data_IF_370689352313
#
_entry.id   IF_370689352313
#
_cell.length_a   1.000
_cell.length_b   1.000
_cell.length_c   1.000
_cell.angle_alpha   90.00
_cell.angle_beta   90.00
_cell.angle_gamma   90.00
#
_symmetry.space_group_name_H-M   'P 1'
#
loop_
_entity.id
_entity.type
_entity.pdbx_description
1 polymer ?
#
# COMPACT_ATOMS: atom_id res chain seq x y z
N UNK A 1 42.03 -46.23 -24.24
CA UNK A 1 42.57 -45.62 -24.70
C UNK A 1 41.59 -44.60 -25.36
N UNK A 2 40.81 -43.83 -24.76
CA UNK A 2 39.70 -42.30 -24.97
C UNK A 2 38.17 -42.95 -24.70
N UNK A 3 37.55 -42.67 -23.88
CA UNK A 3 35.98 -42.17 -23.62
C UNK A 3 36.23 -41.52 -22.04
N UNK A 4 36.66 -40.16 -22.42
CA UNK A 4 36.18 -39.01 -20.83
C UNK A 4 36.28 -37.70 -21.75
N UNK A 5 34.75 -37.05 -21.82
CA UNK A 5 34.77 -35.58 -22.47
C UNK A 5 33.26 -35.18 -23.13
N UNK A 6 31.81 -35.35 -22.35
CA UNK A 6 30.88 -34.91 -21.91
C UNK A 6 29.77 -34.85 -21.28
N UNK A 7 30.14 -34.06 -20.06
CA UNK A 7 29.13 -33.88 -18.77
C UNK A 7 29.29 -33.16 -18.31
N UNK A 8 30.28 -32.03 -18.57
CA UNK A 8 29.93 -30.78 -18.00
C UNK A 8 29.23 -29.52 -18.50
N UNK A 9 28.64 -29.54 -19.54
CA UNK A 9 27.72 -28.32 -19.87
C UNK A 9 26.31 -28.16 -19.88
N UNK A 10 25.95 -28.98 -19.09
CA UNK A 10 24.40 -28.87 -18.75
C UNK A 10 24.12 -28.35 -17.55
N UNK A 11 24.58 -28.13 -16.90
CA UNK A 11 24.55 -27.78 -15.31
C UNK A 11 24.33 -25.84 -15.18
N UNK A 12 24.72 -25.51 -15.94
CA UNK A 12 24.53 -23.77 -15.96
C UNK A 12 23.46 -22.96 -16.61
N UNK A 13 22.84 -23.97 -16.99
CA UNK A 13 21.43 -23.24 -17.90
C UNK A 13 20.82 -23.34 -16.89
N UNK A 14 20.26 -24.16 -15.74
CA UNK A 14 18.93 -24.38 -14.64
C UNK A 14 19.18 -22.83 -13.90
N UNK A 15 19.88 -22.19 -13.35
CA UNK A 15 19.83 -21.42 -12.63
C UNK A 15 19.73 -19.76 -12.70
N UNK A 16 19.14 -19.71 -14.02
CA UNK A 16 18.47 -18.35 -14.35
C UNK A 16 17.01 -18.48 -14.95
N UNK A 17 16.29 -19.43 -14.55
CA UNK A 17 15.13 -19.68 -15.01
C UNK A 17 13.66 -19.74 -13.48
N UNK A 18 14.31 -19.44 -12.13
CA UNK A 18 14.08 -19.37 -10.97
C UNK A 18 14.40 -18.60 -10.48
N UNK A 19 13.29 -16.83 -11.02
CA UNK A 19 13.27 -15.61 -10.26
C UNK A 19 11.63 -15.57 -10.57
N UNK A 20 11.05 -16.18 -10.65
CA UNK A 20 9.75 -14.98 -11.01
C UNK A 20 9.15 -14.31 -10.24
N UNK A 21 9.04 -14.64 -9.39
CA UNK A 21 8.50 -13.45 -7.70
C UNK A 21 9.83 -13.42 -6.57
N UNK A 22 9.64 -12.43 -6.29
CA UNK A 22 10.89 -12.06 -5.35
C UNK A 22 10.41 -10.84 -4.36
N UNK A 23 11.04 -10.76 -2.92
CA UNK A 23 10.59 -9.41 -2.53
C UNK A 23 11.88 -8.43 -2.41
N UNK A 24 12.23 -7.72 -2.20
CA UNK A 24 13.36 -6.37 -2.34
C UNK A 24 13.08 -5.28 -1.60
N UNK A 25 14.28 -5.12 -1.14
CA UNK A 25 14.52 -3.90 -0.19
C UNK A 25 15.15 -2.50 -1.25
N UNK A 26 14.20 -1.37 -1.28
CA UNK A 26 15.02 -0.25 -1.93
C UNK A 26 14.38 1.46 -1.47
N UNK A 27 15.69 1.74 -1.71
CA UNK A 27 15.69 3.28 -1.28
C UNK A 27 14.80 3.99 -2.68
N UNK A 28 14.95 3.44 -3.68
CA UNK A 28 14.81 4.48 -5.19
C UNK A 28 14.18 3.61 -5.90
N UNK A 29 12.92 4.49 -6.23
CA UNK A 29 11.88 3.62 -7.03
C UNK A 29 12.19 3.80 -8.39
N UNK A 30 13.33 3.74 -8.74
CA UNK A 30 14.00 3.24 -10.50
C UNK A 30 14.08 1.69 -10.40
N UNK A 31 14.29 1.39 -9.17
CA UNK A 31 14.05 -0.09 -8.50
C UNK A 31 12.95 -1.03 -9.02
N UNK A 32 11.81 -0.03 -8.36
CA UNK A 32 10.36 -0.64 -8.88
C UNK A 32 9.94 -0.80 -10.36
N UNK A 33 10.13 0.40 -10.52
CA UNK A 33 10.32 0.66 -11.87
C UNK A 33 10.60 -0.46 -13.25
N UNK A 34 11.93 -0.84 -12.69
CA UNK A 34 12.61 -1.67 -13.22
C UNK A 34 11.94 -3.27 -13.38
N UNK A 35 11.53 -3.38 -12.20
CA UNK A 35 10.92 -4.43 -12.13
C UNK A 35 9.66 -4.83 -12.80
N UNK A 36 8.73 -3.72 -13.32
CA UNK A 36 7.67 -3.27 -13.79
C UNK A 36 7.86 -3.55 -15.26
N UNK A 37 8.99 -3.01 -15.71
CA UNK A 37 9.65 -2.63 -16.98
C UNK A 37 9.74 -4.28 -17.37
N UNK A 38 10.67 -4.86 -16.64
CA UNK A 38 10.49 -6.51 -17.24
C UNK A 38 9.95 -7.12 -17.24
N UNK A 39 8.71 -7.35 -16.47
CA UNK A 39 7.37 -7.93 -16.63
C UNK A 39 6.41 -7.10 -17.94
N UNK A 40 6.40 -5.87 -17.93
CA UNK A 40 6.06 -5.44 -19.53
C UNK A 40 6.69 -6.08 -20.73
N UNK A 41 7.81 -5.73 -20.52
CA UNK A 41 8.97 -6.99 -21.40
C UNK A 41 8.36 -8.55 -21.66
N UNK A 42 8.08 -9.29 -20.91
CA UNK A 42 7.86 -10.05 -20.90
C UNK A 42 6.06 -10.14 -21.08
N UNK A 43 5.81 -9.97 -20.46
CA UNK A 43 4.03 -9.93 -20.63
C UNK A 43 3.43 -9.51 -21.77
N UNK A 44 3.58 -8.19 -22.10
CA UNK A 44 2.69 -6.90 -22.54
C UNK A 44 2.40 -5.73 -21.25
N UNK A 45 2.54 -4.70 -21.64
CA UNK A 45 2.40 -3.75 -20.60
C UNK A 45 1.10 -3.66 -19.56
N UNK A 46 -0.09 -3.87 -20.85
CA UNK A 46 -1.46 -4.32 -20.36
C UNK A 46 -1.61 -5.42 -19.54
N UNK A 47 -0.69 -6.36 -18.96
CA UNK A 47 -0.82 -7.47 -18.44
C UNK A 47 -0.15 -7.58 -16.64
N UNK A 48 0.40 -6.26 -17.27
CA UNK A 48 1.20 -5.68 -15.57
C UNK A 48 0.36 -4.66 -14.63
N UNK A 49 0.66 -4.98 -13.15
CA UNK A 49 -0.21 -4.20 -12.50
C UNK A 49 0.66 -4.06 -11.62
N UNK A 50 0.85 -2.60 -11.26
CA UNK A 50 1.94 -2.05 -10.24
C UNK A 50 0.97 -1.51 -9.51
N UNK A 51 1.04 -2.05 -8.07
CA UNK A 51 0.33 -1.55 -6.68
C UNK A 51 0.91 -0.84 -5.92
N UNK A 52 0.33 0.14 -4.93
CA UNK A 52 1.43 0.93 -4.67
C UNK A 52 0.45 1.40 -3.29
N UNK A 53 1.45 1.64 -2.25
CA UNK A 53 0.16 2.04 -0.84
C UNK A 53 1.29 3.26 -0.62
N UNK A 54 -0.26 4.14 -0.13
CA UNK A 54 0.34 5.91 0.06
C UNK A 54 1.24 6.08 0.79
N UNK A 55 1.02 5.91 2.39
CA UNK A 55 1.86 6.81 3.64
C UNK A 55 2.87 5.95 3.48
N UNK A 56 4.31 7.22 3.51
CA UNK A 56 5.48 6.95 3.20
C UNK A 56 5.98 6.24 2.06
N UNK A 57 5.15 5.78 1.03
CA UNK A 57 5.45 5.53 -0.01
C UNK A 57 4.90 6.42 -1.43
N UNK A 58 3.79 6.64 -1.58
CA UNK A 58 3.66 7.61 -2.10
C UNK A 58 3.91 9.07 -2.15
N UNK A 59 3.56 9.21 -0.91
CA UNK A 59 2.98 10.12 0.01
C UNK A 59 3.76 10.60 1.46
N UNK A 60 4.27 11.20 2.29
CA UNK A 60 4.60 11.26 3.62
C UNK A 60 4.17 12.66 3.83
N UNK A 61 3.53 12.93 5.09
CA UNK A 61 3.17 14.08 6.01
C UNK A 61 4.40 15.27 6.09
N UNK A 62 4.47 16.52 5.47
CA UNK A 62 5.61 17.39 5.96
C UNK A 62 5.60 17.62 7.12
N UNK A 63 4.73 16.56 8.14
CA UNK A 63 4.90 17.07 9.85
C UNK A 63 4.59 15.75 10.41
N UNK A 64 5.74 15.40 11.45
CA UNK A 64 5.11 14.46 12.30
C UNK A 64 3.74 14.02 12.78
N UNK A 65 3.12 15.18 12.97
CA UNK A 65 1.55 15.65 13.14
C UNK A 65 0.78 14.78 12.57
N UNK A 66 0.37 13.90 12.54
CA UNK A 66 -0.65 12.90 11.96
C UNK A 66 0.04 12.17 10.51
N UNK A 67 1.48 12.16 10.71
CA UNK A 67 1.64 11.03 9.96
C UNK A 67 1.59 9.87 10.19
N UNK A 68 2.10 8.52 9.74
CA UNK A 68 1.78 7.17 9.82
C UNK A 68 2.26 6.87 11.28
N UNK A 69 3.30 7.15 11.40
CA UNK A 69 4.42 6.88 12.50
C UNK A 69 3.72 7.33 13.80
N UNK A 70 3.02 8.88 13.81
CA UNK A 70 2.71 9.35 14.84
C UNK A 70 1.51 9.17 14.99
N UNK A 71 0.41 8.40 14.04
CA UNK A 71 -0.91 7.46 14.22
C UNK A 71 -0.58 6.28 15.32
N UNK A 72 0.54 5.39 14.39
CA UNK A 72 1.04 4.01 15.42
C UNK A 72 1.19 4.44 16.63
N UNK A 73 2.20 5.52 16.70
CA UNK A 73 2.56 6.02 17.96
C UNK A 73 1.17 5.99 19.05
N UNK A 74 0.18 6.60 18.83
CA UNK A 74 -0.64 7.22 19.14
C UNK A 74 -1.97 6.02 19.66
N UNK A 75 -1.68 5.14 18.83
CA UNK A 75 -2.18 3.51 18.46
C UNK A 75 -1.28 2.92 19.96
N UNK A 76 -0.17 2.77 20.00
CA UNK A 76 0.36 2.37 20.69
C UNK A 76 0.76 2.48 22.10
N UNK A 77 0.34 4.04 22.25
CA UNK A 77 -0.24 4.18 23.36
C UNK A 77 -1.45 3.83 24.21
N UNK A 78 -2.65 3.88 22.93
CA UNK A 78 -4.17 3.49 23.49
C UNK A 78 -4.15 2.04 24.20
N UNK A 79 -3.48 1.67 23.29
CA UNK A 79 -3.37 -0.25 23.81
C UNK A 79 -2.61 -0.67 24.50
N UNK A 80 -2.05 0.44 24.68
CA UNK A 80 -0.31 -0.54 26.15
C UNK A 80 -0.33 0.97 27.01
N UNK A 81 -0.77 2.13 27.04
CA UNK A 81 -0.16 3.08 28.23
C UNK A 81 -1.63 3.98 28.28
N UNK A 82 -2.49 3.95 28.35
CA UNK A 82 -3.62 4.72 28.15
C UNK A 82 -3.81 5.49 29.14
N UNK A 83 -2.78 5.86 30.09
CA UNK A 83 -2.71 7.00 31.16
C UNK A 83 -1.71 7.51 30.87
N UNK A 84 -0.79 7.52 29.67
CA UNK A 84 0.65 8.72 29.04
C UNK A 84 -0.20 10.03 28.66
N UNK A 85 0.06 11.22 29.41
CA UNK A 85 0.37 12.58 28.91
C UNK A 85 0.20 12.87 27.89
N UNK A 86 1.07 11.82 26.78
CA UNK A 86 1.12 11.95 25.27
C UNK A 86 0.26 11.19 24.15
N UNK A 87 -0.82 10.87 24.95
CA UNK A 87 -2.29 10.13 24.52
C UNK A 87 -3.22 11.29 24.57
N UNK A 88 -3.50 11.73 23.39
CA UNK A 88 -4.47 12.61 22.67
C UNK A 88 -6.21 12.22 22.97
N UNK A 89 -6.21 11.24 22.77
CA UNK A 89 -7.60 10.22 22.66
C UNK A 89 -8.13 9.58 23.37
N UNK A 90 -9.63 8.58 23.95
CA UNK A 90 -9.61 7.80 24.79
C UNK A 90 -10.38 6.69 24.12
N UNK A 91 -10.33 6.76 22.57
CA UNK A 91 -10.82 5.45 21.88
C UNK A 91 -9.97 5.31 20.37
N UNK A 92 -10.25 4.29 19.98
CA UNK A 92 -9.90 4.14 18.69
C UNK A 92 -10.66 5.16 17.52
N UNK A 93 -12.20 4.92 17.96
CA UNK A 93 -12.58 5.54 16.84
C UNK A 93 -12.58 7.16 17.08
N UNK A 94 -11.85 7.74 17.95
CA UNK A 94 -11.49 9.63 17.99
C UNK A 94 -9.92 9.90 17.58
N UNK A 95 -9.68 8.38 17.53
CA UNK A 95 -8.34 8.46 16.98
C UNK A 95 -8.66 8.93 15.35
N UNK A 96 -9.19 7.89 14.71
CA UNK A 96 -9.48 7.97 13.55
C UNK A 96 -9.90 9.44 13.03
N UNK A 97 -10.48 9.70 13.80
CA UNK A 97 -11.70 11.63 13.55
C UNK A 97 -10.74 12.21 13.98
N UNK A 98 -9.28 12.42 14.83
CA UNK A 98 -8.21 12.89 14.61
C UNK A 98 -7.18 12.94 13.30
N UNK A 99 -7.37 11.64 13.14
CA UNK A 99 -6.77 11.74 11.72
C UNK A 99 -7.27 12.39 10.39
N UNK A 100 -8.53 12.28 10.24
CA UNK A 100 -8.95 12.19 9.31
C UNK A 100 -9.17 14.31 9.14
N UNK A 101 -9.10 14.79 10.59
CA UNK A 101 -8.55 15.90 10.32
C UNK A 101 -7.53 16.58 10.35
N UNK A 102 -6.43 15.73 10.60
CA UNK A 102 -5.29 16.02 10.51
C UNK A 102 -5.37 15.81 9.03
N UNK A 103 -5.49 14.84 8.06
CA UNK A 103 -5.30 14.70 6.59
C UNK A 103 -5.65 15.91 5.99
N UNK A 104 -7.15 16.50 6.28
CA UNK A 104 -7.82 17.36 6.04
C UNK A 104 -6.89 18.82 5.83
N UNK A 105 -6.11 18.82 7.09
CA UNK A 105 -5.76 20.00 7.17
C UNK A 105 -4.30 20.20 6.99
N UNK A 106 -3.26 18.96 6.82
CA UNK A 106 -2.25 18.66 6.65
C UNK A 106 -1.60 18.83 4.84
N UNK A 107 -0.75 18.61 4.56
CA UNK A 107 0.06 19.07 3.31
C UNK A 107 0.96 17.64 3.48
N UNK A 108 1.04 16.99 2.07
CA UNK A 108 2.06 15.75 1.72
C UNK A 108 3.14 16.36 0.67
N UNK A 109 4.23 15.35 0.60
CA UNK A 109 5.15 15.53 -0.19
C UNK A 109 5.58 14.06 -0.83
N UNK A 110 5.81 13.68 -2.43
CA UNK A 110 6.57 12.64 -2.59
C UNK A 110 7.59 11.92 -1.77
N UNK A 111 7.96 11.07 -1.24
CA UNK A 111 9.04 10.48 -0.22
C UNK A 111 10.27 10.91 -1.33
N UNK A 112 9.99 10.36 -2.97
CA UNK A 112 11.17 11.28 -3.57
C UNK A 112 10.44 11.55 -4.97
N UNK A 113 11.31 13.00 -4.83
CA UNK A 113 11.04 13.84 -5.67
C UNK A 113 10.37 13.85 -7.14
N UNK A 114 11.10 12.74 -7.78
CA UNK A 114 10.58 12.20 -9.48
C UNK A 114 9.48 11.22 -8.94
N UNK A 115 9.08 10.82 -8.40
CA UNK A 115 8.20 9.20 -8.19
C UNK A 115 7.48 9.94 -8.92
N UNK A 116 6.23 10.84 -8.98
CA UNK A 116 5.33 11.35 -9.42
C UNK A 116 5.69 11.03 -11.08
N UNK A 117 6.50 11.61 -11.83
CA UNK A 117 7.07 11.64 -13.25
C UNK A 117 7.36 10.27 -13.67
N UNK A 118 7.88 9.23 -12.53
CA UNK A 118 8.29 7.79 -12.91
C UNK A 118 7.43 7.01 -12.74
N UNK A 119 6.19 6.99 -12.12
CA UNK A 119 4.83 6.46 -12.28
C UNK A 119 4.06 7.00 -13.59
N UNK A 120 3.87 8.35 -13.85
CA UNK A 120 3.62 8.81 -15.35
C UNK A 120 4.21 8.31 -16.54
N UNK A 121 5.11 7.89 -16.36
CA UNK A 121 6.07 7.45 -17.53
C UNK A 121 5.52 5.78 -17.67
N UNK A 122 5.23 5.01 -16.14
CA UNK A 122 4.73 3.73 -16.55
C UNK A 122 3.36 3.91 -16.78
N UNK A 123 2.33 4.43 -16.52
CA UNK A 123 0.90 4.79 -16.77
C UNK A 123 0.95 5.03 -18.58
N UNK A 124 2.05 6.32 -19.27
CA UNK A 124 2.07 6.24 -20.58
C UNK A 124 2.54 5.18 -21.71
N UNK A 125 2.98 3.92 -20.94
CA UNK A 125 3.56 2.85 -21.36
C UNK A 125 2.35 1.68 -21.36
N UNK A 126 1.10 2.33 -20.64
CA UNK A 126 -0.55 1.41 -20.69
C UNK A 126 0.04 -0.14 -19.26
N UNK A 127 0.45 0.30 -18.82
CA UNK A 127 0.86 -0.60 -17.14
C UNK A 127 -0.68 -0.20 -16.40
N UNK A 128 -1.22 -1.36 -15.86
CA UNK A 128 -2.22 -0.73 -15.02
C UNK A 128 -1.49 -0.56 -13.67
N UNK A 129 -2.29 0.50 -13.13
CA UNK A 129 -1.71 1.19 -11.49
C UNK A 129 -3.19 1.08 -10.44
N UNK A 130 -2.56 0.86 -9.04
CA UNK A 130 -3.48 0.55 -8.02
C UNK A 130 -2.75 0.83 -6.82
N UNK A 131 -3.44 2.08 -6.34
CA UNK A 131 -3.33 2.53 -5.12
C UNK A 131 -4.24 1.85 -4.15
N UNK A 132 -3.17 0.89 -3.56
CA UNK A 132 -4.07 -0.05 -2.39
C UNK A 132 -3.59 0.53 -1.29
N UNK A 133 -4.27 0.91 -0.15
CA UNK A 133 -4.15 1.50 1.14
C UNK A 133 -5.27 1.00 2.49
N UNK A 134 -4.57 0.94 3.53
CA UNK A 134 -4.85 0.64 4.66
C UNK A 134 -6.06 2.06 5.21
N UNK A 135 -5.60 3.30 4.71
CA UNK A 135 -6.76 4.19 5.19
C UNK A 135 -8.29 3.49 4.95
N UNK A 136 -9.29 4.44 5.56
CA UNK A 136 -11.02 3.73 5.11
C UNK A 136 -11.24 5.22 4.14
N UNK A 137 -12.50 4.82 3.80
CA UNK A 137 -13.39 5.47 3.31
C UNK A 137 -13.71 6.91 3.42
N UNK A 138 -13.61 7.26 4.69
CA UNK A 138 -13.58 8.55 5.43
C UNK A 138 -12.60 9.80 5.06
N UNK A 139 -11.32 9.28 4.44
CA UNK A 139 -10.24 9.64 3.86
C UNK A 139 -9.58 9.99 2.63
N UNK A 140 -10.72 9.82 1.73
CA UNK A 140 -10.77 9.53 0.16
C UNK A 140 -10.66 11.29 0.06
N UNK A 141 -11.44 12.34 0.75
CA UNK A 141 -11.36 13.67 0.09
C UNK A 141 -10.04 13.93 0.12
N UNK A 142 -9.49 13.52 1.54
CA UNK A 142 -8.43 14.37 1.67
C UNK A 142 -6.59 13.39 1.03
N UNK A 143 -7.55 12.42 0.74
CA UNK A 143 -6.06 11.62 0.09
C UNK A 143 -5.98 11.52 -1.92
N UNK A 144 -7.12 11.98 -2.29
CA UNK A 144 -7.44 12.24 -3.49
C UNK A 144 -7.02 13.51 -4.03
N UNK A 145 -7.30 14.79 -3.29
CA UNK A 145 -6.64 16.22 -2.87
C UNK A 145 -5.26 16.27 -2.78
N UNK A 146 -4.42 15.41 -2.16
CA UNK A 146 -2.97 15.38 -1.55
C UNK A 146 -2.62 14.81 -3.22
N UNK A 147 -3.01 13.15 -3.54
CA UNK A 147 -2.34 12.71 -4.87
C UNK A 147 -2.55 13.43 -5.70
N UNK A 148 -3.71 14.16 -6.15
CA UNK A 148 -3.50 15.33 -7.16
C UNK A 148 -2.97 16.41 -6.83
N UNK A 149 -2.65 17.06 -5.62
CA UNK A 149 -1.63 18.26 -6.15
C UNK A 149 -0.02 17.96 -5.51
N UNK A 150 0.37 16.81 -5.45
CA UNK A 150 1.49 16.40 -5.73
C UNK A 150 1.35 14.96 -7.28
N UNK A 151 0.48 15.85 -8.13
CA UNK A 151 0.66 15.61 -9.71
C UNK A 151 0.55 14.00 -9.83
N UNK A 152 -0.53 13.29 -9.12
CA UNK A 152 -0.42 11.88 -9.14
C UNK A 152 -1.96 11.45 -10.02
N UNK A 153 -2.05 10.79 -10.82
CA UNK A 153 -3.32 10.49 -11.37
C UNK A 153 -3.21 8.95 -11.99
N UNK A 154 -4.31 8.37 -11.02
CA UNK A 154 -4.25 7.24 -11.24
C UNK A 154 -5.57 5.94 -12.19
N UNK A 155 -6.41 7.43 -12.24
CA UNK A 155 -8.16 6.92 -13.20
C UNK A 155 -7.72 6.77 -14.49
N UNK A 156 -7.10 7.52 -15.05
CA UNK A 156 -6.44 6.88 -16.56
C UNK A 156 -6.11 5.45 -16.46
N UNK A 157 -5.23 5.11 -15.73
CA UNK A 157 -4.92 3.19 -15.86
C UNK A 157 -5.45 2.71 -14.93
N UNK A 158 -5.88 3.12 -14.17
CA UNK A 158 -7.22 2.23 -12.98
C UNK A 158 -7.65 0.70 -13.65
N UNK A 159 -7.23 -0.15 -12.45
CA UNK A 159 -7.66 -1.44 -13.24
C UNK A 159 -9.04 -1.56 -13.26
N UNK A 160 -9.60 -2.32 -15.18
CA UNK A 160 -10.83 -1.94 -14.55
C UNK A 160 -11.69 -3.42 -14.36
N UNK A 161 -12.66 -3.32 -13.44
CA UNK A 161 -13.52 -4.10 -12.84
C UNK A 161 -15.03 -4.65 -13.71
N UNK A 162 -14.93 -5.99 -12.79
CA UNK A 162 -16.30 -6.24 -13.41
C UNK A 162 -17.76 -6.30 -12.33
N UNK A 163 -18.67 -6.08 -12.30
CA UNK A 163 -19.47 -6.03 -11.65
C UNK A 163 -19.49 -5.50 -10.07
N UNK A 164 -18.38 -4.52 -9.77
CA UNK A 164 -18.21 -3.82 -8.37
C UNK A 164 -19.08 -2.82 -8.54
N UNK A 165 -19.93 -2.41 -7.33
CA UNK A 165 -21.06 -1.39 -6.59
C UNK A 165 -20.27 0.03 -7.01
N UNK A 166 -20.67 0.77 -7.32
CA UNK A 166 -20.26 2.20 -7.37
C UNK A 166 -20.20 2.41 -5.71
N UNK A 167 -19.04 2.96 -5.06
CA UNK A 167 -18.96 4.12 -3.43
C UNK A 167 -18.96 2.74 -2.70
N UNK A 168 -19.27 2.83 -1.61
CA UNK A 168 -18.69 1.70 -0.06
C UNK A 168 -19.64 0.70 -0.46
N UNK A 169 -18.65 -0.51 -0.64
CA UNK A 169 -19.68 -1.85 -0.93
C UNK A 169 -18.31 -2.95 0.25
N UNK A 170 -18.65 -4.00 0.52
CA UNK A 170 -18.12 -5.19 1.53
C UNK A 170 -17.55 -6.06 0.38
N UNK A 171 -16.05 -6.19 1.02
CA UNK A 171 -14.78 -6.87 -0.33
C UNK A 171 -15.12 -8.05 -0.40
N UNK A 172 -15.82 -9.10 0.36
CA UNK A 172 -16.34 -10.19 0.47
C UNK A 172 -17.22 -10.27 1.48
N UNK A 173 -18.05 -11.98 1.32
CA UNK A 173 -18.99 -12.36 2.21
C UNK A 173 -18.22 -13.84 2.61
N UNK A 174 -18.64 -13.60 3.98
CA UNK A 174 -17.83 -14.86 4.89
C UNK A 174 -18.18 -16.05 4.53
N UNK A 175 -19.98 -15.81 3.95
CA UNK A 175 -20.70 -17.57 3.58
C UNK A 175 -20.53 -17.46 2.42
N UNK A 176 -19.63 -16.84 1.56
CA UNK A 176 -19.32 -17.17 0.18
C UNK A 176 -18.25 -16.75 -0.24
N UNK A 177 -17.05 -17.23 -0.24
CA UNK A 177 -15.72 -16.50 -0.66
C UNK A 177 -15.34 -16.24 -1.69
N UNK A 178 -15.88 -17.76 -2.50
CA UNK A 178 -15.40 -17.92 -3.58
C UNK A 178 -16.24 -17.08 -4.78
N UNK A 179 -17.10 -16.34 -4.18
CA UNK A 179 -17.50 -15.20 -5.29
C UNK A 179 -16.45 -13.65 -5.13
N UNK A 180 -15.71 -13.99 -4.25
CA UNK A 180 -14.79 -12.75 -4.18
C UNK A 180 -13.47 -13.28 -4.41
N UNK A 181 -13.09 -14.54 -5.18
CA UNK A 181 -12.07 -15.55 -5.01
C UNK A 181 -10.93 -15.86 -4.07
N UNK A 182 -12.12 -15.90 -3.17
CA UNK A 182 -11.35 -15.98 -1.57
C UNK A 182 -11.22 -17.85 -1.19
N UNK A 183 -10.69 -17.43 -0.29
CA UNK A 183 -10.59 -19.12 0.31
C UNK A 183 -10.79 -19.41 1.75
N UNK A 184 -11.24 -20.47 2.87
CA UNK A 184 -11.06 -20.71 3.78
C UNK A 184 -9.65 -20.79 4.32
N UNK A 185 -9.04 -21.24 3.68
CA UNK A 185 -7.71 -21.03 4.02
C UNK A 185 -6.95 -19.53 3.86
N UNK A 186 -7.56 -18.58 3.25
CA UNK A 186 -6.86 -17.09 3.37
C UNK A 186 -7.97 -16.45 4.43
N UNK A 187 -9.24 -17.17 4.66
CA UNK A 187 -9.41 -16.10 6.32
C UNK A 187 -8.31 -16.57 7.23
N UNK A 188 -7.98 -17.91 7.74
CA UNK A 188 -7.01 -18.49 8.46
C UNK A 188 -5.59 -18.18 8.27
N UNK A 189 -5.34 -17.42 6.75
CA UNK A 189 -3.80 -17.20 6.62
C UNK A 189 -4.04 -15.24 6.52
N UNK A 190 -4.86 -15.10 6.66
CA UNK A 190 -4.77 -13.56 6.64
C UNK A 190 -6.13 -12.88 7.65
N UNK A 191 -6.29 -13.53 8.57
CA UNK A 191 -7.11 -13.11 10.06
C UNK A 191 -8.24 -12.87 9.39
N UNK A 192 -9.10 -12.46 8.64
CA UNK A 192 -9.85 -12.37 8.14
C UNK A 192 -10.99 -12.36 8.74
N UNK A 193 -11.91 -11.23 9.17
CA UNK A 193 -13.13 -11.61 10.30
C UNK A 193 -14.06 -10.59 9.43
N UNK A 194 -15.37 -9.46 10.06
CA UNK A 194 -16.70 -9.38 9.49
C UNK A 194 -16.37 -8.52 8.44
N UNK A 195 -16.08 -8.17 7.39
CA UNK A 195 -16.08 -7.16 6.31
C UNK A 195 -16.28 -5.86 6.69
N UNK A 196 -15.53 -4.99 6.64
CA UNK A 196 -15.99 -3.55 6.55
C UNK A 196 -15.97 -3.12 5.30
N UNK A 197 -16.94 -2.01 5.17
CA UNK A 197 -17.21 -1.43 3.47
C UNK A 197 -15.81 -0.66 3.06
N UNK A 198 -15.35 -1.18 2.03
CA UNK A 198 -14.19 -0.88 0.86
C UNK A 198 -14.68 0.52 -0.01
N UNK A 199 -13.55 1.16 -0.56
CA UNK A 199 -14.25 1.84 -1.86
C UNK A 199 -12.79 1.69 -2.86
N UNK A 200 -13.70 1.21 -4.08
CA UNK A 200 -12.17 1.31 -5.53
C UNK A 200 -13.20 2.44 -6.58
N UNK A 201 -12.27 3.40 -6.11
CA UNK A 201 -12.54 4.91 -7.24
C UNK A 201 -11.17 5.25 -7.41
N UNK A 202 -11.41 5.59 -9.22
CA UNK A 202 -10.45 6.30 -9.69
C UNK A 202 -9.10 5.66 -9.28
N UNK A 203 -9.03 4.18 -9.43
CA UNK A 203 -7.77 3.64 -9.16
C UNK A 203 -6.97 3.71 -7.52
N UNK A 204 -8.40 4.13 -6.67
CA UNK A 204 -7.54 4.14 -5.18
C UNK A 204 -8.77 3.58 -4.47
N UNK A 205 -7.88 2.22 -3.87
CA UNK A 205 -8.48 1.29 -3.10
C UNK A 205 -8.59 1.54 -1.50
N UNK A 206 -9.85 1.83 -0.78
CA UNK A 206 -9.46 2.35 0.30
C UNK A 206 -9.82 0.80 1.17
N UNK A 207 -9.06 0.17 2.27
CA UNK A 207 -9.36 -1.06 2.45
C UNK A 207 -9.86 -1.47 3.96
N UNK A 208 -9.78 0.14 4.34
CA UNK A 208 -10.34 0.73 6.17
C UNK A 208 -9.37 -0.55 6.63
N UNK A 209 -8.48 -0.49 7.01
CA UNK A 209 -7.26 -1.10 7.84
C UNK A 209 -7.81 -2.65 7.28
N UNK A 210 -8.08 -3.56 6.45
CA UNK A 210 -8.20 -4.74 6.23
C UNK A 210 -6.88 -5.45 5.58
N UNK A 211 -6.69 -6.71 5.38
CA UNK A 211 -5.82 -6.97 5.29
C UNK A 211 -5.20 -6.77 3.34
N UNK A 212 -4.42 -6.27 3.36
CA UNK A 212 -4.04 -6.12 1.64
C UNK A 212 -3.80 -7.05 0.92
N UNK A 213 -3.71 -8.14 1.47
CA UNK A 213 -2.93 -9.15 0.50
C UNK A 213 -4.58 -10.26 -0.13
N UNK A 214 -5.65 -10.00 1.08
CA UNK A 214 -6.78 -10.75 0.68
C UNK A 214 -7.43 -9.62 -0.06
N UNK A 215 -7.59 -8.30 0.48
CA UNK A 215 -8.35 -7.42 -0.78
C UNK A 215 -7.88 -7.19 -2.09
N UNK A 216 -6.04 -7.22 -2.65
CA UNK A 216 -5.91 -7.35 -3.62
C UNK A 216 -6.36 -8.47 -4.27
N UNK A 217 -6.29 -9.75 -3.64
CA UNK A 217 -7.15 -10.97 -4.33
C UNK A 217 -8.36 -10.46 -4.61
N UNK A 218 -9.27 -10.37 -3.97
CA UNK A 218 -10.56 -10.15 -4.36
C UNK A 218 -10.58 -9.08 -5.54
N UNK A 219 -10.15 -7.83 -5.50
CA UNK A 219 -9.68 -6.40 -6.27
C UNK A 219 -9.60 -7.81 -7.66
N UNK A 220 -8.62 -8.59 -7.94
CA UNK A 220 -7.90 -9.57 -9.01
C UNK A 220 -9.12 -10.10 -10.00
N UNK A 221 -9.59 -10.75 -8.82
CA UNK A 221 -10.64 -11.92 -8.81
C UNK A 221 -11.79 -11.24 -10.19
N UNK A 222 -12.31 -9.93 -9.35
CA UNK A 222 -12.75 -9.00 -10.14
C UNK A 222 -12.54 -7.98 -11.19
N UNK A 223 -10.88 -8.27 -11.60
CA UNK A 223 -10.25 -7.59 -12.66
C UNK A 223 -11.13 -7.87 -14.02
N UNK A 224 -11.00 -6.89 -14.69
CA UNK A 224 -11.41 -7.40 -16.21
C UNK A 224 -10.22 -6.99 -17.19
N UNK A 225 -9.30 -7.57 -16.46
CA UNK A 225 -7.72 -7.91 -17.46
C UNK A 225 -7.36 -8.63 -17.07
N UNK A 226 -6.22 -9.15 -17.82
CA UNK A 226 -5.16 -11.01 -18.19
C UNK A 226 -4.48 -10.22 -17.19
N UNK A 227 -4.35 -10.12 -16.20
CA UNK A 227 -3.07 -9.79 -15.11
C UNK A 227 -2.08 -10.53 -15.33
N UNK A 228 -1.27 -10.60 -15.17
CA UNK A 228 0.11 -11.50 -15.34
C UNK A 228 1.39 -11.67 -14.51
N UNK A 229 1.46 -10.04 -14.46
CA UNK A 229 2.79 -10.07 -13.49
C UNK A 229 2.13 -8.93 -12.16
N UNK A 230 2.10 -8.70 -10.84
CA UNK A 230 2.05 -7.98 -9.85
C UNK A 230 3.41 -7.37 -9.55
N UNK A 231 3.44 -5.68 -9.35
CA UNK A 231 4.90 -4.95 -9.00
C UNK A 231 4.33 -4.47 -7.45
N UNK A 232 3.96 -4.98 -6.51
CA UNK A 232 3.64 -3.79 -5.32
C UNK A 232 5.01 -3.40 -4.74
N UNK A 233 5.16 -1.81 -3.94
CA UNK A 233 5.72 -1.06 -3.46
C UNK A 233 4.72 -0.85 -1.99
N UNK A 234 5.27 -0.70 -0.74
CA UNK A 234 4.50 -0.73 0.33
C UNK A 234 6.24 -0.22 1.59
N UNK A 235 5.84 0.65 2.58
CA UNK A 235 6.93 1.07 3.61
C UNK A 235 7.44 0.19 4.44
N UNK A 236 6.00 -0.81 4.44
CA UNK A 236 6.53 -1.66 5.64
C UNK A 236 6.18 -2.92 5.41
N UNK A 237 7.35 -3.77 5.36
CA UNK A 237 7.48 -5.20 5.01
C UNK A 237 7.07 -6.42 4.81
N UNK A 238 6.06 -6.02 6.20
CA UNK A 238 5.22 -6.99 6.75
C UNK A 238 3.48 -6.97 6.09
N UNK A 239 3.34 -5.96 4.92
CA UNK A 239 2.45 -5.61 3.93
C UNK A 239 2.93 -6.44 2.74
N UNK A 240 4.23 -6.03 2.67
CA UNK A 240 5.11 -6.74 1.09
C UNK A 240 4.75 -8.28 1.52
N UNK A 241 5.63 -8.83 2.91
CA UNK A 241 5.22 -9.95 2.79
C UNK A 241 3.99 -10.67 2.35
N UNK A 242 2.51 -9.90 3.52
CA UNK A 242 1.45 -10.52 2.95
C UNK A 242 0.81 -10.13 1.73
N UNK A 243 0.78 -9.37 1.04
CA UNK A 243 0.77 -9.43 -0.10
C UNK A 243 1.43 -10.24 -1.38
N UNK A 244 2.34 -10.45 -1.15
CA UNK A 244 3.15 -11.22 -1.52
C UNK A 244 2.84 -13.27 -1.39
N UNK A 245 2.86 -13.09 -0.63
CA UNK A 245 2.09 -14.92 0.04
C UNK A 245 0.96 -14.61 -0.60
N UNK A 246 0.17 -14.18 -0.44
CA UNK A 246 -1.93 -13.86 -1.05
C UNK A 246 -1.31 -13.75 -2.77
N UNK A 247 -0.73 -13.41 -3.49
CA UNK A 247 -0.77 -13.27 -4.79
C UNK A 247 0.05 -13.97 -5.56
N UNK A 248 1.20 -14.95 -4.90
CA UNK A 248 2.28 -16.26 -5.29
C UNK A 248 1.56 -16.96 -5.64
N UNK A 249 1.77 -17.78 -6.73
CA UNK A 249 1.16 -19.12 -6.72
C UNK A 249 -0.12 -19.13 -7.22
N UNK A 250 -0.88 -17.57 -7.44
CA UNK A 250 -2.48 -17.75 -7.79
C UNK A 250 -2.33 -17.33 -9.17
N UNK A 251 -1.40 -17.69 -9.86
CA UNK A 251 -1.45 -17.67 -11.09
C UNK A 251 -0.86 -16.55 -11.66
N UNK A 252 -0.40 -15.25 -11.11
CA UNK A 252 0.51 -14.13 -10.88
C UNK A 252 2.06 -14.00 -10.66
N UNK A 253 2.70 -14.07 -11.68
CA UNK A 253 4.54 -13.65 -11.31
C UNK A 253 4.30 -12.27 -10.42
N UNK A 254 4.72 -12.22 -9.09
CA UNK A 254 4.80 -11.04 -8.17
C UNK A 254 6.36 -10.58 -8.06
N UNK A 255 6.86 -9.03 -7.54
CA UNK A 255 7.36 -8.71 -7.03
C UNK A 255 7.02 -7.55 -5.78
N UNK A 256 7.99 -8.00 -4.89
CA UNK A 256 7.16 -7.02 -3.90
C UNK A 256 8.66 -6.43 -3.31
N UNK A 257 8.24 -4.86 -3.05
CA UNK A 257 9.44 -3.99 -3.47
C UNK A 257 9.30 -3.48 -1.80
N UNK A 258 10.06 -3.59 -0.48
CA UNK A 258 9.93 -3.31 0.65
C UNK A 258 10.42 -1.35 0.19
N UNK A 259 10.02 -0.34 0.28
CA UNK A 259 10.30 1.01 -0.42
C UNK A 259 10.60 1.54 0.55
N UNK A 260 11.71 1.78 1.22
CA UNK A 260 12.88 2.21 2.38
C UNK A 260 13.09 3.77 2.77
N UNK A 261 12.59 4.31 1.66
CA UNK A 261 12.97 5.92 1.44
C UNK A 261 12.87 6.40 2.64
N UNK A 262 11.23 6.87 3.47
CA UNK A 262 10.86 7.60 4.66
C UNK A 262 11.57 6.61 6.08
N UNK A 263 12.29 5.16 6.06
CA UNK A 263 12.90 4.72 7.12
C UNK A 263 13.63 5.55 7.91
N UNK A 264 14.71 6.57 7.07
CA UNK A 264 15.02 7.25 8.22
C UNK A 264 14.08 8.39 9.44
N UNK A 265 13.02 8.83 8.32
CA UNK A 265 12.22 9.54 9.19
C UNK A 265 11.36 8.96 9.77
N UNK A 266 10.69 7.55 10.05
CA UNK A 266 9.97 6.99 11.01
C UNK A 266 11.32 6.42 11.92
N UNK A 267 12.17 6.19 11.55
CA UNK A 267 12.93 5.46 13.12
C UNK A 267 13.28 6.81 13.90
N UNK A 268 13.42 8.17 13.13
CA UNK A 268 13.63 9.35 14.23
C UNK A 268 12.63 10.13 15.10
N UNK A 269 11.26 9.69 14.44
CA UNK A 269 10.17 10.07 15.02
C UNK A 269 9.82 8.94 16.13
N UNK A 270 10.52 7.66 15.19
CA UNK A 270 9.88 6.20 16.74
C UNK A 270 10.75 6.49 17.74
N UNK A 271 12.09 6.55 17.35
CA UNK A 271 13.13 6.53 18.77
C UNK A 271 13.55 8.12 19.51
N UNK A 272 13.05 9.24 18.93
CA UNK A 272 13.20 10.48 18.72
C UNK A 272 12.27 11.21 20.31
N UNK A 273 12.77 12.06 20.63
CA UNK A 273 11.69 13.09 21.45
C UNK A 273 10.58 13.46 20.84
N UNK A 274 9.20 13.24 21.99
CA UNK A 274 8.21 13.49 20.86
C UNK A 274 7.37 15.33 21.75
N UNK A 275 8.52 16.00 21.97
CA UNK A 275 8.01 17.38 22.61
C UNK A 275 7.31 18.25 21.47
N UNK A 276 8.16 18.01 20.50
CA UNK A 276 7.78 18.84 19.26
C UNK A 276 6.82 18.78 18.91
N UNK A 277 6.08 17.13 18.37
CA UNK A 277 4.73 16.98 18.07
C UNK A 277 3.34 17.52 18.84
N UNK A 278 3.47 16.71 20.32
CA UNK A 278 3.17 17.38 21.28
C UNK A 278 2.70 18.55 21.60
N UNK A 279 3.86 19.62 20.82
CA UNK A 279 3.68 21.07 21.51
C UNK A 279 2.74 21.22 19.88
N UNK A 280 2.51 20.80 18.83
CA UNK A 280 2.23 21.36 17.57
C UNK A 280 0.05 20.49 17.92
N UNK A 281 0.76 19.69 18.28
CA UNK A 281 -0.88 18.58 18.87
C UNK A 281 -1.45 20.49 19.47
N UNK A 282 -1.23 20.54 20.84
CA UNK A 282 -1.42 21.04 22.08
C UNK A 282 -1.74 22.94 21.29
N UNK A 283 -1.15 22.89 20.49
CA UNK A 283 -1.47 24.54 19.78
C UNK A 283 -2.61 25.08 18.87
N UNK A 284 -2.52 23.47 18.01
CA UNK A 284 -4.21 23.34 17.28
C UNK A 284 -5.12 23.10 18.17
N UNK A 285 -5.34 22.07 19.28
CA UNK A 285 -5.74 21.92 19.79
C UNK A 285 -7.04 23.11 20.75
N UNK A 286 -6.25 23.80 21.18
CA UNK A 286 -6.01 25.37 21.30
C UNK A 286 -6.68 26.25 20.61
N UNK A 287 -6.51 26.44 19.06
CA UNK A 287 -7.24 26.81 18.38
C UNK A 287 -8.49 26.92 18.13
N UNK A 288 -8.45 25.23 17.57
CA UNK A 288 -10.28 24.87 17.07
C UNK A 288 -10.90 25.03 18.69
N UNK A 289 -10.12 25.36 20.05
CA UNK A 289 -11.54 25.28 21.10
C UNK A 289 -11.59 26.60 21.36
N UNK A 290 -10.73 27.74 20.22
CA UNK A 290 -11.22 29.36 20.66
C UNK A 290 -12.05 29.94 19.71
N UNK A 291 -12.15 29.09 18.55
CA UNK A 291 -12.63 29.12 17.35
C UNK A 291 -14.42 28.52 17.52
N UNK A 292 -14.43 27.35 18.04
CA UNK A 292 -15.31 26.43 18.12
C UNK A 292 -16.55 26.23 19.16
N UNK A 293 -15.72 26.74 20.51
CA UNK A 293 -16.38 26.87 21.54
C UNK A 293 -16.30 28.47 22.02
#
# INVERSE_FOLDING_TARGET
MMMWCAVAAVACAWSAALRASEITATDDFRAVAAAVTRYADKFGPERVLLVLDIDNTLLAMNHELGSEQWFEWQRYLLDHEPRSDDLIVDSFDELLEVQAMLYSLGRMHPPQRDLPKVISRLQSRGIHTVVLTSRGPEFRAATERELARNHYDFAFTALPLRNLPGGAYLPYDLDDLAADGLTAQDVASFGLAEPKPVTYEQGIYMTAGQSKGAMLLALLHHADADIRAVVYADDRILHVAYVFAAVAGRGHEITGCHYTREEPQIKRFQYGDKQEVNRRWRKLSRALEEVFE
#
